data_IF_119675348690
#
_entry.id   IF_119675348690
#
_cell.length_a   1.000
_cell.length_b   1.000
_cell.length_c   1.000
_cell.angle_alpha   90.00
_cell.angle_beta   90.00
_cell.angle_gamma   90.00
#
_symmetry.space_group_name_H-M   'P 1'
#
loop_
_entity.id
_entity.type
_entity.pdbx_description
1 polymer ?
#
# COMPACT_ATOMS: atom_id res chain seq x y z
N UNK A 1 12.46 19.34 -22.78
CA UNK A 1 11.40 18.67 -21.53
C UNK A 1 9.26 18.62 -21.73
N UNK A 2 9.75 20.04 -22.14
CA UNK A 2 8.22 20.16 -22.68
C UNK A 2 7.32 19.42 -23.89
N UNK A 3 8.55 19.17 -24.82
CA UNK A 3 8.81 18.29 -26.29
C UNK A 3 8.25 16.92 -25.64
N UNK A 4 9.24 16.26 -24.57
CA UNK A 4 8.73 14.98 -24.54
C UNK A 4 7.08 15.03 -23.77
N UNK A 5 6.68 15.81 -22.97
CA UNK A 5 5.55 15.84 -22.74
C UNK A 5 4.63 15.44 -23.79
N UNK A 6 4.66 16.47 -24.81
CA UNK A 6 4.00 17.01 -25.96
C UNK A 6 3.95 15.69 -26.61
N UNK A 7 4.77 14.81 -26.91
CA UNK A 7 4.77 13.57 -27.24
C UNK A 7 3.78 12.12 -26.45
N UNK A 8 4.68 12.66 -25.40
CA UNK A 8 3.87 11.38 -24.21
C UNK A 8 2.17 11.79 -23.91
N UNK A 9 2.16 12.98 -24.06
CA UNK A 9 0.71 13.05 -24.31
C UNK A 9 -0.25 12.78 -25.32
N UNK A 10 0.36 12.46 -26.76
CA UNK A 10 -0.21 11.91 -27.84
C UNK A 10 -0.11 10.43 -27.49
N UNK A 11 0.89 9.92 -26.63
CA UNK A 11 0.41 7.96 -26.79
C UNK A 11 1.96 7.85 -27.58
N UNK A 12 2.79 8.79 -27.50
CA UNK A 12 4.49 8.42 -27.28
C UNK A 12 4.48 7.56 -26.37
N UNK A 13 5.02 6.10 -26.27
CA UNK A 13 5.16 5.65 -25.11
C UNK A 13 6.88 5.50 -25.01
N UNK A 14 7.42 6.13 -25.72
CA UNK A 14 8.79 6.23 -25.51
C UNK A 14 9.37 7.25 -24.93
N UNK A 15 8.51 8.71 -24.80
CA UNK A 15 8.63 9.66 -24.29
C UNK A 15 7.81 9.37 -22.98
N UNK A 16 7.63 9.05 -22.60
CA UNK A 16 6.54 8.51 -21.15
C UNK A 16 7.71 7.90 -20.62
N UNK A 17 8.28 6.44 -20.96
CA UNK A 17 9.21 5.89 -20.25
C UNK A 17 10.35 6.96 -20.13
N UNK A 18 10.50 7.63 -20.65
CA UNK A 18 11.79 8.67 -20.69
C UNK A 18 11.20 9.65 -19.83
N UNK A 19 10.44 10.53 -19.66
CA UNK A 19 9.50 11.13 -18.27
C UNK A 19 9.53 10.10 -17.40
N UNK A 20 9.10 9.31 -16.92
CA UNK A 20 9.17 8.27 -15.81
C UNK A 20 10.95 7.94 -15.60
N UNK A 21 11.72 7.85 -16.16
CA UNK A 21 12.97 7.50 -15.85
C UNK A 21 13.53 8.99 -15.18
N UNK A 22 12.69 10.23 -15.51
CA UNK A 22 13.35 11.54 -15.27
C UNK A 22 13.02 11.63 -13.78
N UNK A 23 11.85 10.81 -13.36
CA UNK A 23 11.14 11.42 -12.17
C UNK A 23 10.85 9.92 -11.01
N UNK A 24 11.78 8.97 -11.68
CA UNK A 24 11.71 7.92 -10.74
C UNK A 24 12.73 7.59 -9.39
N UNK A 25 13.37 8.97 -9.41
CA UNK A 25 14.54 9.14 -8.19
C UNK A 25 13.05 9.76 -7.26
N UNK A 26 12.73 10.82 -7.49
CA UNK A 26 11.08 11.43 -6.65
C UNK A 26 10.16 10.25 -6.12
N UNK A 27 9.83 9.62 -7.34
CA UNK A 27 8.76 8.67 -7.18
C UNK A 27 9.06 7.68 -6.26
N UNK A 28 10.48 7.06 -6.09
CA UNK A 28 11.20 5.82 -5.24
C UNK A 28 11.00 7.06 -3.50
N UNK A 29 11.48 7.58 -3.91
CA UNK A 29 11.36 8.47 -2.62
C UNK A 29 9.89 9.26 -1.89
N UNK A 30 9.38 9.27 -2.99
CA UNK A 30 7.61 9.53 -2.37
C UNK A 30 7.03 7.78 -1.66
N UNK A 31 7.19 7.03 -2.61
CA UNK A 31 6.96 5.54 -2.49
C UNK A 31 7.30 5.45 -1.06
N UNK A 32 8.62 5.20 -0.71
CA UNK A 32 9.54 4.67 0.81
C UNK A 32 9.00 5.58 2.18
N UNK A 33 8.46 6.72 1.59
CA UNK A 33 7.48 7.44 2.80
C UNK A 33 6.25 7.22 2.90
N UNK A 34 5.24 5.40 2.02
CA UNK A 34 4.11 5.43 2.52
C UNK A 34 4.17 4.00 2.94
N UNK A 35 3.33 3.92 4.09
CA UNK A 35 3.50 2.92 4.86
C UNK A 35 2.50 1.14 3.98
N UNK A 36 2.88 1.02 2.69
CA UNK A 36 1.77 -0.08 2.01
C UNK A 36 2.77 -0.74 0.75
N UNK A 37 2.90 -2.10 0.51
CA UNK A 37 3.67 -2.42 -0.86
C UNK A 37 3.37 -1.61 -2.30
N UNK A 38 2.17 -1.44 -2.33
CA UNK A 38 1.77 -0.97 -3.87
C UNK A 38 1.43 0.72 -4.17
N UNK A 39 2.75 1.69 -3.05
CA UNK A 39 2.98 2.81 -3.04
C UNK A 39 3.58 3.32 -4.35
N UNK A 40 4.36 2.29 -5.15
CA UNK A 40 5.15 2.70 -5.74
C UNK A 40 4.34 2.80 -7.08
N UNK A 41 3.42 1.85 -7.46
CA UNK A 41 2.61 1.46 -8.36
C UNK A 41 1.89 2.22 -8.43
N UNK A 42 1.11 3.14 -7.28
CA UNK A 42 0.20 4.34 -7.10
C UNK A 42 0.30 5.52 -7.57
N UNK A 43 1.86 5.77 -7.18
CA UNK A 43 2.52 7.20 -7.58
C UNK A 43 2.61 6.69 -9.37
N UNK A 44 3.31 5.49 -10.02
CA UNK A 44 2.93 5.32 -11.15
C UNK A 44 1.74 5.77 -12.36
N UNK A 45 1.60 5.43 -11.96
CA UNK A 45 -0.22 5.27 -12.36
C UNK A 45 -0.74 6.78 -12.54
N UNK A 46 -0.44 7.70 -11.27
CA UNK A 46 -1.14 8.79 -11.29
C UNK A 46 0.03 9.85 -12.26
N UNK A 47 1.09 9.10 -12.46
CA UNK A 47 2.14 10.49 -12.92
C UNK A 47 1.94 10.26 -14.62
N UNK A 48 1.32 8.71 -15.01
CA UNK A 48 0.62 8.03 -16.33
C UNK A 48 -0.34 9.47 -16.68
N UNK A 49 -1.13 9.53 -15.70
CA UNK A 49 -2.25 10.15 -16.13
C UNK A 49 -2.03 11.61 -16.22
N UNK A 50 -0.98 12.07 -14.83
CA UNK A 50 -0.88 13.71 -14.63
C UNK A 50 -0.49 13.77 -15.99
N UNK A 51 0.49 12.94 -16.59
CA UNK A 51 1.48 13.73 -18.23
C UNK A 51 0.35 13.38 -19.05
N UNK A 52 -0.82 12.29 -19.31
CA UNK A 52 -2.13 11.86 -20.31
C UNK A 52 -2.41 13.60 -20.38
N UNK A 53 -3.06 14.11 -18.84
CA UNK A 53 -3.96 15.36 -19.42
C UNK A 53 -2.98 16.41 -18.88
N UNK A 54 -2.07 16.54 -19.22
CA UNK A 54 -0.87 17.61 -19.10
C UNK A 54 -1.23 18.77 -20.27
N UNK A 55 -1.87 19.67 -20.10
CA UNK A 55 -2.06 21.28 -20.87
C UNK A 55 -0.44 21.80 -20.85
N UNK A 56 0.38 21.63 -21.69
CA UNK A 56 1.35 22.25 -21.74
C UNK A 56 1.33 23.24 -22.23
N UNK A 57 0.35 24.34 -22.77
CA UNK A 57 0.53 25.64 -23.37
C UNK A 57 0.13 26.25 -22.33
N UNK A 58 -0.12 26.13 -20.95
CA UNK A 58 0.39 26.78 -19.84
C UNK A 58 1.70 27.08 -19.14
N UNK A 59 2.73 26.46 -19.82
CA UNK A 59 3.91 26.73 -19.28
C UNK A 59 5.19 27.30 -20.31
N UNK A 60 5.62 28.53 -19.79
CA UNK A 60 7.04 29.04 -20.74
C UNK A 60 8.28 28.66 -20.66
N UNK A 61 8.46 27.80 -19.53
CA UNK A 61 9.54 27.18 -19.65
C UNK A 61 9.74 26.03 -19.29
N UNK A 62 10.57 24.76 -19.15
CA UNK A 62 11.25 23.69 -18.93
C UNK A 62 10.90 23.63 -17.48
N UNK A 63 11.59 23.95 -16.27
CA UNK A 63 11.57 24.00 -15.22
C UNK A 63 9.89 24.18 -14.10
N UNK A 64 9.51 25.45 -14.93
CA UNK A 64 8.07 25.33 -14.54
C UNK A 64 7.05 24.15 -14.71
N UNK A 65 7.16 23.19 -15.69
CA UNK A 65 6.52 21.77 -16.07
C UNK A 65 7.07 20.78 -15.14
N UNK A 66 8.71 21.25 -14.95
CA UNK A 66 9.49 19.85 -13.99
C UNK A 66 8.50 20.34 -12.32
N UNK A 67 8.62 21.75 -11.81
CA UNK A 67 8.54 21.88 -10.31
C UNK A 67 6.82 21.80 -10.22
N UNK A 68 6.19 21.92 -11.29
CA UNK A 68 4.57 21.47 -11.30
C UNK A 68 4.44 19.68 -10.93
N UNK A 69 5.19 19.49 -11.69
CA UNK A 69 5.12 17.77 -12.14
C UNK A 69 5.49 17.23 -10.57
N UNK A 70 6.27 17.72 -10.08
CA UNK A 70 7.07 17.49 -8.60
C UNK A 70 5.88 17.59 -7.84
N UNK A 71 5.66 19.03 -7.38
CA UNK A 71 4.38 19.33 -6.32
C UNK A 71 3.29 18.60 -6.96
N UNK A 72 3.00 18.22 -7.59
CA UNK A 72 1.98 17.25 -8.09
C UNK A 72 1.93 15.68 -7.70
N UNK A 73 3.20 15.35 -7.67
CA UNK A 73 3.55 13.80 -6.77
C UNK A 73 3.21 13.90 -5.43
N UNK A 74 4.59 15.18 -4.66
CA UNK A 74 4.34 15.17 -3.55
C UNK A 74 3.22 15.58 -2.34
N UNK A 75 1.65 16.08 -3.61
CA UNK A 75 0.56 16.10 -3.30
C UNK A 75 -0.05 14.75 -3.18
N UNK A 76 -0.09 13.98 -4.63
CA UNK A 76 -0.65 12.83 -3.89
C UNK A 76 -0.19 11.86 -3.06
N UNK A 77 1.24 11.95 -2.69
CA UNK A 77 1.86 11.55 -1.73
C UNK A 77 1.10 11.87 -0.35
N UNK A 78 1.20 12.63 -0.15
CA UNK A 78 0.11 13.34 1.02
C UNK A 78 -1.17 12.60 0.72
N UNK A 79 -1.86 12.17 -0.19
CA UNK A 79 -3.04 12.08 -0.10
C UNK A 79 -3.35 10.60 -0.17
N UNK A 80 -2.71 10.30 -0.80
CA UNK A 80 -2.63 8.92 -0.46
C UNK A 80 -2.26 8.13 1.06
N UNK A 81 -1.62 8.47 1.97
CA UNK A 81 -1.10 8.89 3.32
C UNK A 81 -2.26 8.80 3.98
N UNK A 82 -2.93 10.11 3.59
CA UNK A 82 -4.46 10.41 4.47
C UNK A 82 -5.16 8.87 4.09
N UNK A 83 -5.12 8.46 2.89
CA UNK A 83 -6.46 7.50 2.74
C UNK A 83 -5.91 6.42 3.31
N UNK A 84 -4.51 5.99 3.82
CA UNK A 84 -4.04 4.92 4.23
C UNK A 84 -4.09 4.86 5.66
N UNK A 85 -3.78 5.84 6.28
CA UNK A 85 -4.42 6.28 7.60
C UNK A 85 -5.70 5.85 8.13
N UNK A 86 -6.86 6.74 7.15
CA UNK A 86 -8.29 6.89 7.43
C UNK A 86 -8.59 5.03 7.19
N UNK A 87 -8.41 4.17 6.19
CA UNK A 87 -8.30 2.75 5.89
C UNK A 87 -8.35 2.03 7.50
N UNK A 88 -6.85 2.18 7.65
CA UNK A 88 -5.95 1.40 8.66
C UNK A 88 -6.55 1.68 10.15
N UNK A 89 -7.11 2.93 10.11
CA UNK A 89 -8.41 3.11 11.72
C UNK A 89 -9.44 2.37 11.20
N UNK A 90 -9.92 2.30 10.37
CA UNK A 90 -11.47 1.40 10.12
C UNK A 90 -11.34 -0.12 10.71
N UNK A 91 -9.80 -0.11 10.08
CA UNK A 91 -9.46 -2.03 9.91
C UNK A 91 -9.48 -2.17 11.38
N UNK A 92 -8.37 -1.32 12.12
CA UNK A 92 -8.05 -1.47 13.52
C UNK A 92 -9.44 -1.35 14.72
N UNK A 93 -10.59 -0.47 14.29
CA UNK A 93 -11.37 -0.33 14.80
C UNK A 93 -12.45 -2.21 14.85
N UNK A 94 -12.58 -1.92 13.36
CA UNK A 94 -13.28 -3.21 13.35
C UNK A 94 -12.89 -4.64 13.90
N UNK A 95 -11.81 -4.75 13.69
CA UNK A 95 -10.85 -5.81 14.61
C UNK A 95 -11.04 -5.71 15.98
N UNK A 96 -11.27 -4.62 17.11
CA UNK A 96 -11.35 -4.74 17.99
C UNK A 96 -12.72 -4.94 18.64
N UNK A 97 -13.62 -4.41 17.63
CA UNK A 97 -15.55 -4.73 17.61
C UNK A 97 -15.71 -6.36 17.75
N UNK A 98 -15.10 -7.08 16.60
CA UNK A 98 -14.84 -8.75 16.31
C UNK A 98 -14.05 -9.40 17.85
N UNK A 99 -13.54 -8.89 17.97
CA UNK A 99 -12.90 -9.34 18.90
C UNK A 99 -13.14 -9.01 20.41
N UNK A 100 -14.25 -8.01 20.79
CA UNK A 100 -15.06 -7.65 21.93
C UNK A 100 -16.41 -8.73 21.89
N UNK A 101 -16.78 -8.99 20.85
CA UNK A 101 -18.09 -9.55 20.64
C UNK A 101 -17.87 -11.18 20.50
N UNK A 102 -16.74 -11.35 20.04
CA UNK A 102 -16.42 -13.37 19.43
C UNK A 102 -16.94 -14.24 20.78
N UNK A 103 -18.16 -14.58 20.52
CA UNK A 103 -18.85 -16.17 20.97
C UNK A 103 -17.54 -16.96 21.46
N UNK A 104 -17.33 -17.87 21.84
CA UNK A 104 -16.12 -19.28 22.16
C UNK A 104 -16.06 -20.05 20.27
N UNK A 105 -17.59 -19.75 19.94
CA UNK A 105 -17.50 -20.44 18.31
C UNK A 105 -17.15 -19.52 17.33
N UNK A 106 -16.61 -18.33 17.70
CA UNK A 106 -15.53 -17.31 16.61
C UNK A 106 -14.63 -17.13 17.16
N UNK A 107 -14.16 -17.48 18.03
CA UNK A 107 -12.65 -17.56 18.34
C UNK A 107 -12.33 -18.40 17.85
N UNK A 108 -12.94 -19.88 17.68
CA UNK A 108 -12.51 -21.24 17.26
C UNK A 108 -12.36 -21.12 15.63
N UNK A 109 -13.41 -19.99 15.13
CA UNK A 109 -12.94 -19.77 13.14
C UNK A 109 -11.83 -19.05 13.08
N UNK A 110 -11.61 -18.19 14.21
CA UNK A 110 -10.23 -17.36 13.84
C UNK A 110 -9.08 -18.04 14.06
N UNK A 111 -9.30 -18.99 15.04
CA UNK A 111 -7.99 -19.50 15.25
C UNK A 111 -7.19 -20.57 14.00
N UNK A 112 -8.64 -21.06 13.61
CA UNK A 112 -8.99 -22.12 11.89
C UNK A 112 -8.11 -21.30 10.41
N UNK A 113 -8.60 -19.91 10.92
CA UNK A 113 -8.34 -18.86 9.99
C UNK A 113 -6.83 -18.59 9.86
N UNK A 114 -6.24 -18.37 11.33
CA UNK A 114 -4.96 -17.86 11.62
C UNK A 114 -4.10 -19.17 10.82
N UNK A 115 -4.50 -20.30 12.02
CA UNK A 115 -3.91 -21.69 11.46
C UNK A 115 -3.66 -22.06 9.91
N UNK A 116 -4.59 -21.35 9.11
CA UNK A 116 -4.30 -21.88 7.52
C UNK A 116 -4.36 -20.70 6.42
N UNK A 117 -4.02 -19.84 7.37
CA UNK A 117 -3.40 -17.83 6.81
C UNK A 117 -2.01 -18.77 5.86
N UNK A 118 -1.74 -17.86 5.03
CA UNK A 118 -0.26 -18.11 4.25
C UNK A 118 0.49 -16.75 4.99
N UNK A 119 0.08 -16.06 6.10
CA UNK A 119 1.17 -14.95 6.93
C UNK A 119 1.94 -15.58 7.90
N UNK A 120 1.56 -17.03 8.04
CA UNK A 120 2.56 -17.58 8.84
C UNK A 120 3.48 -18.91 8.24
N UNK A 121 4.58 -19.21 8.85
CA UNK A 121 5.48 -20.21 8.11
C UNK A 121 4.64 -21.49 8.45
N UNK A 122 5.01 -22.65 7.77
CA UNK A 122 5.17 -24.03 8.54
C UNK A 122 5.66 -24.64 9.76
N UNK A 123 6.70 -23.81 9.79
CA UNK A 123 7.27 -24.30 10.98
C UNK A 123 6.66 -23.22 12.21
N UNK A 124 6.02 -22.08 12.20
CA UNK A 124 5.48 -20.85 13.27
C UNK A 124 4.49 -22.11 13.69
N UNK A 125 3.42 -22.79 12.29
CA UNK A 125 2.22 -23.31 12.55
C UNK A 125 2.43 -24.62 13.65
N UNK A 126 3.61 -25.21 13.26
CA UNK A 126 3.96 -26.44 14.04
C UNK A 126 3.87 -26.13 15.30
N UNK A 127 4.87 -25.27 15.77
CA UNK A 127 5.10 -24.50 16.96
C UNK A 127 3.52 -24.18 17.90
N UNK A 128 2.89 -23.43 16.80
CA UNK A 128 1.72 -22.92 17.28
C UNK A 128 0.97 -24.12 18.33
N UNK A 129 0.21 -25.48 16.80
CA UNK A 129 -0.11 -26.34 17.25
C UNK A 129 0.48 -27.09 18.55
N UNK A 130 1.70 -26.97 18.61
CA UNK A 130 2.46 -27.63 20.16
C UNK A 130 2.04 -27.36 21.39
N UNK A 131 2.41 -25.95 20.81
CA UNK A 131 1.90 -25.13 22.46
C UNK A 131 0.79 -25.22 22.60
N UNK A 132 -0.11 -25.37 21.80
CA UNK A 132 -1.75 -25.25 22.53
C UNK A 132 -2.10 -26.31 22.79
N UNK A 133 -1.67 -27.54 22.21
CA UNK A 133 -1.72 -28.97 22.78
C UNK A 133 -1.62 -28.89 24.16
N UNK A 134 -0.12 -28.32 24.25
CA UNK A 134 0.31 -28.88 25.84
C UNK A 134 -0.59 -28.07 26.49
N UNK A 135 -1.70 -26.70 26.48
CA UNK A 135 -2.27 -25.48 27.38
C UNK A 135 -3.45 -26.35 27.85
N UNK A 136 -3.92 -27.13 26.53
CA UNK A 136 -5.08 -27.47 26.74
C UNK A 136 -5.08 -29.22 27.86
N UNK A 137 -3.63 -29.92 27.74
CA UNK A 137 -3.30 -30.93 28.39
C UNK A 137 -3.46 -30.29 29.69
N UNK A 138 -2.53 -28.66 30.16
CA UNK A 138 -2.17 -28.85 31.32
C UNK A 138 -3.51 -28.12 32.09
N UNK A 139 -4.55 -27.74 31.35
CA UNK A 139 -5.85 -27.26 31.62
C UNK A 139 -6.96 -28.60 32.02
N UNK A 140 -6.76 -29.38 31.43
CA UNK A 140 -7.81 -30.84 31.65
C UNK A 140 -6.66 -31.35 32.92
N UNK A 141 -5.71 -31.38 33.16
CA UNK A 141 -4.91 -32.10 34.50
C UNK A 141 -5.26 -30.95 35.55
N UNK A 142 -6.11 -29.87 35.87
CA UNK A 142 -6.18 -28.59 36.69
C UNK A 142 -7.40 -28.84 36.97
N UNK A 143 -8.51 -29.66 36.31
CA UNK A 143 -9.59 -29.78 36.38
C UNK A 143 -10.33 -30.99 36.69
N UNK A 144 -9.24 -31.76 36.85
CA UNK A 144 -9.62 -32.78 38.05
C UNK A 144 -9.23 -33.17 39.56
#
# INVERSE_FOLDING_TARGET
>A
MLDLIKKANKGDEDSLVKLLNIFDPLIKKCSFQLPYEEAKTDLIIFFIELIRDFKVKNFNHHGQAVNYISKAIHNKKTDLYRKYKETNREFIMNSYVLTTKASEKDTEIILKIILNSLVITDLQRNILKKNLLKVIQKKRLEKC
#
